data_IF_219530308278
#
_entry.id   IF_219530308278
#
_cell.length_a   1.000
_cell.length_b   1.000
_cell.length_c   1.000
_cell.angle_alpha   90.00
_cell.angle_beta   90.00
_cell.angle_gamma   90.00
#
_symmetry.space_group_name_H-M   'P 1'
#
loop_
_entity.id
_entity.type
_entity.pdbx_description
1 polymer ?
#
# COMPACT_ATOMS: atom_id res chain seq x y z
N UNK A 1 20.51 8.76 -22.52
CA UNK A 1 21.10 8.36 -21.25
C UNK A 1 20.40 7.58 -20.16
N UNK A 2 20.15 5.89 -20.23
CA UNK A 2 19.61 5.26 -19.61
C UNK A 2 19.36 5.00 -18.31
N UNK A 3 18.78 5.39 -17.78
CA UNK A 3 18.70 5.25 -15.91
C UNK A 3 20.02 3.83 -15.18
N UNK A 4 20.08 3.26 -16.10
CA UNK A 4 20.78 1.89 -15.65
C UNK A 4 22.24 2.59 -15.38
N UNK A 5 22.93 3.86 -16.68
CA UNK A 5 24.25 4.04 -16.25
C UNK A 5 25.05 5.18 -15.63
N UNK A 6 24.08 5.62 -14.55
CA UNK A 6 23.73 6.36 -13.22
C UNK A 6 24.18 5.72 -12.16
N UNK A 7 23.61 4.31 -12.04
CA UNK A 7 23.28 3.05 -11.07
C UNK A 7 24.59 2.52 -10.25
N UNK A 8 25.37 3.04 -10.33
CA UNK A 8 27.32 2.27 -10.16
C UNK A 8 27.13 2.89 -8.35
N UNK A 9 26.50 3.73 -8.26
CA UNK A 9 26.79 4.36 -6.60
C UNK A 9 25.81 4.63 -5.60
N UNK A 10 24.53 3.94 -5.77
CA UNK A 10 23.77 4.14 -5.42
C UNK A 10 23.57 2.56 -4.06
N UNK A 11 23.55 3.02 -2.58
CA UNK A 11 23.07 1.82 -1.80
C UNK A 11 22.32 1.19 -2.11
N UNK A 12 22.55 -0.47 -1.33
CA UNK A 12 21.12 -1.32 -2.20
C UNK A 12 20.02 -1.22 -1.94
N UNK A 13 18.62 -2.10 -2.26
CA UNK A 13 17.65 -1.90 -1.41
C UNK A 13 17.14 -3.68 -1.40
N UNK A 14 16.80 -3.89 0.12
CA UNK A 14 16.42 -4.85 0.49
C UNK A 14 14.88 -5.29 0.64
N UNK A 15 14.10 -5.49 -0.12
CA UNK A 15 12.98 -6.01 0.01
C UNK A 15 12.55 -7.73 0.80
N UNK A 16 11.51 -6.45 1.68
CA UNK A 16 11.56 -7.90 3.17
C UNK A 16 9.58 -7.81 3.07
N UNK A 17 9.30 -8.93 3.14
CA UNK A 17 7.09 -9.57 3.08
C UNK A 17 7.42 -9.67 4.56
N UNK A 18 6.38 -9.15 4.81
CA UNK A 18 5.87 -9.21 6.45
C UNK A 18 4.54 -9.53 6.51
N UNK A 19 4.37 -10.68 6.91
CA UNK A 19 2.96 -11.39 6.74
C UNK A 19 2.26 -10.98 8.47
N UNK A 20 1.13 -10.40 8.41
CA UNK A 20 -0.09 -10.29 9.58
C UNK A 20 -1.10 -11.58 9.28
N UNK A 21 -2.08 -12.24 9.82
CA UNK A 21 -3.15 -12.80 10.30
C UNK A 21 -4.24 -11.64 10.63
N UNK A 22 -5.48 -11.72 9.78
CA UNK A 22 -6.67 -10.89 9.86
C UNK A 22 -6.88 -11.09 11.78
N UNK A 23 -7.66 -10.54 12.60
CA UNK A 23 -8.04 -11.07 13.57
C UNK A 23 -9.34 -11.52 13.66
N UNK A 24 -9.85 -12.36 14.63
CA UNK A 24 -11.10 -13.18 14.42
C UNK A 24 -12.54 -12.48 13.55
N UNK A 25 -12.37 -11.34 14.45
CA UNK A 25 -13.44 -10.21 14.02
C UNK A 25 -13.11 -9.20 12.41
N UNK A 26 -12.46 -9.49 12.30
CA UNK A 26 -11.77 -8.70 10.87
C UNK A 26 -12.03 -9.75 10.22
N UNK A 27 -11.90 -11.06 10.08
CA UNK A 27 -11.71 -12.13 8.80
C UNK A 27 -13.35 -12.49 8.61
N UNK A 28 -14.21 -12.09 10.01
CA UNK A 28 -15.34 -12.51 9.62
C UNK A 28 -16.06 -11.91 9.19
N UNK A 29 -15.45 -10.31 8.91
CA UNK A 29 -15.98 -8.95 8.27
C UNK A 29 -15.64 -9.49 6.67
N UNK A 30 -14.80 -9.60 6.74
CA UNK A 30 -14.00 -10.23 5.45
C UNK A 30 -14.43 -11.18 4.33
N UNK A 31 -14.71 -12.43 4.98
CA UNK A 31 -15.10 -13.28 4.45
C UNK A 31 -17.17 -13.57 4.04
N UNK A 32 -17.58 -12.51 4.90
CA UNK A 32 -19.02 -12.42 4.93
C UNK A 32 -19.15 -11.58 3.63
N UNK A 33 -18.09 -10.37 3.56
CA UNK A 33 -18.13 -9.57 2.75
C UNK A 33 -17.80 -10.49 1.00
N UNK A 34 -16.37 -11.13 1.18
CA UNK A 34 -16.26 -12.10 -0.19
C UNK A 34 -17.30 -12.74 -0.44
N UNK A 35 -18.27 -13.42 0.50
CA UNK A 35 -19.13 -14.83 0.20
C UNK A 35 -20.32 -13.78 -0.92
N UNK A 36 -20.81 -12.75 0.07
CA UNK A 36 -21.99 -11.61 -0.75
C UNK A 36 -21.51 -11.22 -1.94
N UNK A 37 -20.06 -10.75 -1.83
CA UNK A 37 -20.01 -9.95 -3.24
C UNK A 37 -19.76 -11.11 -4.09
N UNK A 38 -19.63 -11.75 -4.05
CA UNK A 38 -19.19 -13.27 -5.36
C UNK A 38 -20.40 -13.66 -6.02
N UNK A 39 -21.40 -13.53 -4.80
CA UNK A 39 -23.10 -14.25 -5.00
C UNK A 39 -23.35 -13.08 -5.92
N UNK A 40 -23.20 -11.68 -5.60
CA UNK A 40 -23.74 -10.62 -6.46
C UNK A 40 -23.14 -10.42 -7.80
N UNK A 41 -21.76 -10.93 -8.11
CA UNK A 41 -21.12 -10.89 -8.98
C UNK A 41 -21.42 -11.59 -9.91
N UNK A 42 -21.65 -13.03 -9.37
CA UNK A 42 -22.33 -13.91 -10.09
C UNK A 42 -23.25 -13.95 -11.05
N UNK A 43 -24.72 -13.51 -9.75
CA UNK A 43 -25.96 -12.81 -10.76
C UNK A 43 -25.72 -12.01 -11.95
N UNK A 44 -24.81 -11.07 -11.52
CA UNK A 44 -24.31 -9.96 -12.24
C UNK A 44 -23.88 -9.98 -13.75
N UNK A 45 -23.43 -11.21 -14.01
CA UNK A 45 -22.57 -11.72 -14.84
C UNK A 45 -23.58 -12.84 -15.65
N UNK A 46 -23.98 -13.24 -15.05
CA UNK A 46 -25.16 -14.36 -15.77
C UNK A 46 -26.01 -13.35 -16.64
N UNK A 47 -26.30 -11.88 -15.99
CA UNK A 47 -27.73 -11.50 -16.42
C UNK A 47 -27.16 -10.35 -17.39
N UNK A 48 -25.83 -9.79 -17.38
CA UNK A 48 -25.13 -8.84 -18.22
C UNK A 48 -23.40 -8.96 -18.76
N UNK A 49 -23.32 -9.75 -18.83
CA UNK A 49 -22.06 -10.69 -19.40
C UNK A 49 -20.26 -9.81 -18.77
N UNK A 50 -19.71 -10.50 -18.35
CA UNK A 50 -18.39 -9.76 -17.62
C UNK A 50 -17.77 -8.33 -18.26
N UNK A 51 -18.27 -7.87 -19.43
CA UNK A 51 -17.36 -6.86 -19.65
C UNK A 51 -18.27 -5.20 -18.90
N UNK A 52 -19.49 -5.73 -18.43
CA UNK A 52 -20.35 -4.96 -18.28
C UNK A 52 -20.12 -5.08 -16.54
N UNK A 53 -19.43 -5.52 -16.06
CA UNK A 53 -19.88 -5.94 -14.50
C UNK A 53 -18.28 -5.48 -13.71
N UNK A 54 -17.07 -5.21 -14.38
CA UNK A 54 -16.11 -4.59 -14.47
C UNK A 54 -15.63 -3.65 -13.39
N UNK A 55 -16.52 -2.44 -13.13
CA UNK A 55 -16.87 -1.93 -12.54
C UNK A 55 -17.29 -2.19 -10.80
N UNK A 56 -17.87 -2.84 -11.11
CA UNK A 56 -18.65 -3.71 -9.79
C UNK A 56 -17.65 -4.54 -9.51
N UNK A 57 -16.76 -5.62 -10.18
CA UNK A 57 -15.52 -6.05 -9.83
C UNK A 57 -14.50 -5.11 -9.18
N UNK A 58 -14.43 -4.00 -9.07
CA UNK A 58 -13.31 -2.97 -8.88
C UNK A 58 -13.69 -2.83 -7.56
N UNK A 59 -15.06 -2.66 -7.34
CA UNK A 59 -15.38 -2.06 -6.35
C UNK A 59 -15.27 -2.92 -5.01
N UNK A 60 -15.43 -4.37 -5.71
CA UNK A 60 -15.55 -5.89 -4.48
C UNK A 60 -14.28 -5.49 -4.02
N UNK A 61 -13.02 -6.06 -4.71
CA UNK A 61 -11.69 -5.99 -5.01
C UNK A 61 -11.33 -4.29 -3.91
N UNK A 62 -11.50 -3.44 -4.37
CA UNK A 62 -11.28 -2.36 -3.47
C UNK A 62 -11.37 -2.90 -1.95
N UNK A 63 -12.56 -2.97 -1.78
CA UNK A 63 -13.39 -3.13 -0.29
C UNK A 63 -12.63 -4.01 0.25
N UNK A 64 -12.18 -5.36 -0.34
CA UNK A 64 -11.77 -6.31 0.41
C UNK A 64 -9.93 -6.01 0.76
N UNK A 65 -9.00 -5.43 0.34
CA UNK A 65 -8.01 -4.12 0.17
C UNK A 65 -8.72 -3.54 1.44
N UNK A 66 -9.62 -3.36 1.71
CA UNK A 66 -9.88 -1.98 2.73
C UNK A 66 -10.02 -2.58 4.05
N UNK A 67 -11.00 -3.67 4.14
CA UNK A 67 -10.88 -4.60 4.94
C UNK A 67 -9.54 -5.05 5.49
N UNK A 68 -8.49 -5.42 4.54
CA UNK A 68 -7.18 -5.64 4.78
C UNK A 68 -6.84 -4.88 5.64
N UNK A 69 -6.38 -3.65 5.23
CA UNK A 69 -5.71 -2.40 6.06
C UNK A 69 -6.55 -1.51 7.29
N UNK A 70 -7.99 -1.70 7.53
CA UNK A 70 -8.17 -1.50 8.13
C UNK A 70 -10.13 -1.23 8.19
N UNK A 71 -10.63 -1.91 8.80
CA UNK A 71 -12.00 -1.67 8.95
C UNK A 71 -12.66 -0.37 8.47
N UNK A 72 -12.13 0.61 9.82
CA UNK A 72 -12.74 2.06 9.64
C UNK A 72 -12.52 3.04 8.57
N UNK A 73 -11.57 1.99 7.55
CA UNK A 73 -11.42 2.91 6.21
C UNK A 73 -13.23 3.16 5.52
N UNK A 74 -14.28 1.95 5.47
CA UNK A 74 -15.15 2.30 5.44
C UNK A 74 -16.25 1.65 5.98
N UNK A 75 -16.17 0.71 7.18
CA UNK A 75 -17.46 -0.14 7.60
C UNK A 75 -17.50 0.56 8.77
N UNK A 76 -16.64 1.48 9.32
CA UNK A 76 -16.87 2.32 10.88
C UNK A 76 -16.75 3.83 10.79
N UNK A 77 -17.38 4.36 11.79
CA UNK A 77 -17.20 5.81 11.71
C UNK A 77 -15.95 6.75 11.99
N UNK A 78 -15.29 5.82 13.56
CA UNK A 78 -13.89 6.05 13.80
C UNK A 78 -13.16 4.70 14.01
N UNK A 79 -11.78 5.10 13.61
CA UNK A 79 -10.84 3.70 14.33
C UNK A 79 -10.60 3.57 15.73
N UNK A 80 -10.22 2.49 16.19
CA UNK A 80 -10.45 2.42 17.19
C UNK A 80 -9.45 0.94 17.88
N UNK A 81 -8.40 1.05 18.93
CA UNK A 81 -7.47 0.12 18.75
C UNK A 81 -7.58 -1.34 19.09
N UNK A 82 -7.43 -1.98 17.71
CA UNK A 82 -7.46 -4.01 18.01
C UNK A 82 -8.57 -4.24 16.38
N UNK A 83 -8.87 -2.74 15.83
CA UNK A 83 -9.48 -3.00 15.17
C UNK A 83 -9.09 -3.65 13.66
N UNK A 84 -7.73 -3.50 13.69
CA UNK A 84 -7.05 -4.29 12.11
C UNK A 84 -5.53 -4.47 12.92
N UNK A 85 -5.21 -5.76 12.62
CA UNK A 85 -4.37 -6.47 12.70
C UNK A 85 -3.10 -6.06 12.14
N UNK A 86 -3.07 -5.53 10.48
CA UNK A 86 -1.92 -4.72 9.80
C UNK A 86 -1.83 -3.20 10.64
N UNK A 87 -2.35 -2.52 11.42
CA UNK A 87 -2.23 -1.52 11.72
C UNK A 87 -1.49 -1.78 12.82
N UNK A 88 -1.72 -2.59 13.77
CA UNK A 88 -1.35 -3.55 14.78
C UNK A 88 0.51 -3.73 14.67
N UNK A 89 0.01 -4.59 13.52
CA UNK A 89 2.27 -4.94 13.39
C UNK A 89 2.61 -3.75 12.66
N UNK A 90 1.57 -2.79 12.06
CA UNK A 90 2.81 -1.68 11.54
C UNK A 90 2.94 -0.63 13.12
N UNK A 91 2.52 -0.58 14.28
CA UNK A 91 2.88 0.10 15.00
C UNK A 91 4.21 -0.52 15.72
N UNK A 92 4.17 -1.66 15.71
CA UNK A 92 5.31 -2.83 16.56
C UNK A 92 6.46 -2.68 15.53
N UNK A 93 6.29 -2.69 14.21
CA UNK A 93 7.78 -2.41 12.95
C UNK A 93 7.62 -1.27 12.95
N UNK A 94 7.03 -0.15 13.44
CA UNK A 94 7.75 1.42 13.16
C UNK A 94 7.91 1.90 14.64
N UNK A 95 7.57 1.10 15.73
CA UNK A 95 8.33 1.52 16.80
C UNK A 95 9.76 0.94 17.04
N UNK A 96 9.55 -0.40 16.47
CA UNK A 96 11.62 -1.03 16.09
C UNK A 96 12.51 -0.01 15.52
N UNK A 97 11.85 0.68 14.39
CA UNK A 97 12.35 1.47 13.43
C UNK A 97 13.04 3.08 13.98
N UNK A 98 12.00 3.33 14.44
CA UNK A 98 12.16 4.77 15.27
C UNK A 98 12.66 4.64 16.34
N UNK A 99 12.94 3.83 17.42
CA UNK A 99 13.98 3.14 18.35
C UNK A 99 15.34 3.00 17.84
N UNK A 100 15.32 2.39 16.68
CA UNK A 100 16.79 2.35 16.01
C UNK A 100 17.06 3.59 15.48
N UNK A 101 16.69 4.80 15.39
CA UNK A 101 16.70 5.82 14.64
C UNK A 101 16.82 6.07 13.06
N UNK A 102 16.20 4.97 12.65
CA UNK A 102 15.75 4.84 11.03
C UNK A 102 14.39 5.92 11.11
N UNK A 103 14.61 6.75 9.50
CA UNK A 103 13.48 7.35 9.18
C UNK A 103 12.67 6.86 8.27
N UNK A 104 11.35 7.03 8.05
CA UNK A 104 10.85 5.58 7.60
C UNK A 104 9.66 6.37 6.93
N UNK A 105 9.14 6.12 5.45
CA UNK A 105 8.15 6.58 4.61
C UNK A 105 6.97 5.42 4.72
N UNK A 106 6.14 5.98 4.85
CA UNK A 106 5.25 5.17 4.45
C UNK A 106 3.91 5.37 4.02
N UNK A 107 4.02 4.92 2.98
CA UNK A 107 3.12 4.77 1.94
C UNK A 107 1.23 3.84 1.72
N UNK A 108 0.43 4.52 1.14
CA UNK A 108 -1.31 3.74 1.32
C UNK A 108 -1.37 4.33 0.13
N UNK A 109 -2.30 4.07 -0.67
CA UNK A 109 -3.56 4.42 -1.60
C UNK A 109 -4.61 4.87 -1.14
N UNK A 110 -5.01 4.44 0.18
CA UNK A 110 -6.23 5.22 1.01
C UNK A 110 -5.93 6.61 2.07
N UNK A 111 -6.49 7.77 1.33
CA UNK A 111 -6.17 8.66 2.20
C UNK A 111 -7.07 8.88 3.23
N UNK A 112 -8.26 7.66 3.39
CA UNK A 112 -8.89 7.77 4.83
C UNK A 112 -8.06 7.18 5.90
N UNK A 113 -6.80 6.01 5.53
CA UNK A 113 -6.03 5.31 6.22
C UNK A 113 -5.18 6.01 6.41
N UNK A 114 -4.47 7.09 5.62
CA UNK A 114 -3.45 7.82 6.20
C UNK A 114 -3.84 8.96 7.28
N UNK A 115 -5.60 9.23 7.07
CA UNK A 115 -6.14 10.11 8.27
C UNK A 115 -6.27 9.52 9.75
N UNK A 116 -6.35 8.10 9.58
CA UNK A 116 -6.32 7.18 11.15
C UNK A 116 -4.86 7.39 11.28
N UNK A 117 -3.60 6.65 10.64
CA UNK A 117 -2.40 7.24 10.94
C UNK A 117 -2.18 8.30 11.70
N UNK A 118 -2.81 9.30 11.17
CA UNK A 118 -2.01 10.90 11.39
C UNK A 118 -2.92 10.63 13.17
N UNK A 119 -4.04 10.56 12.96
CA UNK A 119 -5.20 11.09 14.27
C UNK A 119 -4.06 9.83 15.52
N UNK A 120 -4.22 9.16 15.07
CA UNK A 120 -3.56 8.10 16.44
C UNK A 120 -1.69 8.14 16.18
N UNK A 121 -0.66 8.70 15.12
CA UNK A 121 0.50 9.01 15.63
C UNK A 121 0.49 10.64 16.55
N UNK A 122 -0.66 11.17 16.05
CA UNK A 122 -0.69 12.52 16.96
C UNK A 122 -1.04 12.30 18.36
N UNK A 123 -2.14 11.79 18.68
CA UNK A 123 -1.91 10.80 20.20
C UNK A 123 -1.27 9.98 20.55
N UNK A 124 -0.23 9.69 20.01
CA UNK A 124 0.96 9.01 20.59
C UNK A 124 2.38 10.06 20.64
N UNK A 125 2.13 11.31 20.09
CA UNK A 125 3.34 12.23 20.27
C UNK A 125 4.12 11.86 19.25
N UNK A 126 3.94 10.73 18.51
CA UNK A 126 4.76 10.38 17.34
C UNK A 126 4.88 11.68 16.41
N UNK A 127 5.94 12.39 15.73
CA UNK A 127 6.31 13.53 14.89
C UNK A 127 6.32 12.81 13.78
N UNK A 128 5.39 13.70 12.68
CA UNK A 128 5.66 13.08 11.16
C UNK A 128 5.12 14.54 10.34
N UNK A 129 5.79 14.28 9.19
CA UNK A 129 5.10 14.83 8.11
C UNK A 129 4.12 14.12 6.67
N UNK A 130 3.57 14.87 6.53
CA UNK A 130 2.07 14.19 5.82
C UNK A 130 1.74 14.73 4.26
N UNK A 131 1.67 14.41 2.88
CA UNK A 131 1.41 14.58 2.22
C UNK A 131 0.45 13.94 1.54
N UNK A 132 0.15 14.26 0.37
CA UNK A 132 -1.43 13.42 -0.19
C UNK A 132 -1.99 14.62 -1.77
N UNK A 133 -2.78 14.19 -2.34
CA UNK A 133 -2.86 15.09 -3.99
C UNK A 133 -3.53 16.59 -3.59
N UNK A 134 -3.75 16.67 -2.34
CA UNK A 134 -4.40 18.22 -2.07
C UNK A 134 -3.44 18.97 -0.93
N UNK A 135 -2.46 18.45 -1.21
CA UNK A 135 -0.89 19.56 -0.55
C UNK A 135 -0.52 20.29 -1.65
N UNK A 136 -0.37 21.77 -1.35
CA UNK A 136 0.22 22.30 -2.06
C UNK A 136 1.64 22.84 -1.82
N UNK A 137 2.31 22.78 -0.61
CA UNK A 137 3.62 23.34 -0.33
C UNK A 137 4.38 22.12 -0.30
N UNK A 138 4.40 20.93 -1.29
CA UNK A 138 5.03 19.85 -1.21
C UNK A 138 6.35 19.80 -0.85
N UNK A 139 7.09 20.55 -1.95
CA UNK A 139 8.70 21.38 -1.82
C UNK A 139 9.18 21.33 -0.20
N UNK A 140 8.56 22.53 0.58
CA UNK A 140 8.71 22.57 1.88
C UNK A 140 8.65 21.62 3.35
N UNK A 141 7.37 20.67 2.84
CA UNK A 141 7.16 19.33 3.69
C UNK A 141 8.28 18.19 3.44
N UNK A 142 8.89 17.95 2.28
CA UNK A 142 9.75 17.32 1.91
C UNK A 142 10.66 17.77 2.36
N UNK A 143 11.21 18.81 2.51
CA UNK A 143 12.65 19.45 2.98
C UNK A 143 13.22 19.46 4.49
N UNK A 144 11.97 19.91 4.91
CA UNK A 144 11.15 19.51 6.50
C UNK A 144 11.61 18.13 6.46
N UNK A 145 10.87 17.51 6.08
CA UNK A 145 11.08 16.03 6.55
C UNK A 145 12.78 15.68 6.19
N UNK A 146 13.26 16.06 5.21
CA UNK A 146 14.59 15.82 4.84
C UNK A 146 15.47 15.91 5.68
N UNK A 147 15.29 17.22 6.23
CA UNK A 147 17.04 18.07 7.13
C UNK A 147 16.41 17.65 8.74
N UNK A 148 15.25 17.47 9.38
CA UNK A 148 14.79 17.48 10.54
C UNK A 148 15.01 16.23 11.20
N UNK A 149 15.73 15.85 12.06
CA UNK A 149 16.28 14.20 12.55
C UNK A 149 15.12 14.00 13.69
N UNK A 150 13.99 15.27 13.99
CA UNK A 150 12.92 14.93 15.04
C UNK A 150 12.05 14.12 14.23
N UNK A 151 11.54 14.40 12.95
CA UNK A 151 10.45 14.12 12.32
C UNK A 151 10.83 12.22 11.75
N UNK A 152 10.52 11.46 12.36
CA UNK A 152 11.17 9.93 12.50
C UNK A 152 10.09 9.29 11.21
N UNK A 153 8.76 9.85 10.85
CA UNK A 153 8.08 9.55 9.57
C UNK A 153 7.22 10.17 8.78
N UNK A 154 7.37 9.85 7.45
CA UNK A 154 6.71 10.45 6.19
C UNK A 154 5.51 9.51 6.01
N UNK A 155 4.29 10.34 5.87
CA UNK A 155 3.08 9.64 5.63
C UNK A 155 2.74 10.42 3.98
N UNK A 156 2.77 9.24 3.45
CA UNK A 156 2.43 9.65 1.80
C UNK A 156 1.62 9.18 1.40
N UNK A 157 0.28 9.56 0.10
CA UNK A 157 -0.44 9.21 -0.80
C UNK A 157 0.14 9.20 -2.48
N UNK A 158 -0.05 7.49 -2.85
CA UNK A 158 0.96 7.36 -4.23
C UNK A 158 -0.22 8.34 -5.40
N UNK A 159 -1.72 8.23 -4.83
CA UNK A 159 -1.74 8.63 -6.24
C UNK A 159 -1.78 10.37 -6.20
N UNK A 160 -0.97 11.15 -5.48
CA UNK A 160 -0.24 12.24 -6.06
C UNK A 160 0.44 12.18 -7.60
N UNK A 161 -0.08 11.55 -8.59
CA UNK A 161 0.93 10.53 -9.47
C UNK A 161 1.14 11.93 -10.23
N UNK A 162 2.80 12.09 -10.09
CA UNK A 162 3.39 13.01 -11.00
C UNK A 162 4.53 13.65 -10.54
N UNK A 163 4.45 14.06 -9.21
CA UNK A 163 5.21 15.07 -8.13
C UNK A 163 6.75 14.08 -8.10
N UNK A 164 8.03 14.26 -8.57
CA UNK A 164 9.45 13.74 -8.52
C UNK A 164 9.78 14.56 -6.72
N UNK A 165 9.18 13.45 -6.14
CA UNK A 165 9.25 13.92 -5.01
C UNK A 165 10.75 13.23 -4.11
N UNK A 166 11.76 13.80 -3.66
CA UNK A 166 12.98 13.29 -3.11
C UNK A 166 12.97 12.88 -1.83
N UNK A 167 12.79 12.14 -1.15
CA UNK A 167 12.76 11.45 0.36
C UNK A 167 13.90 10.86 0.62
N UNK A 168 15.62 10.87 0.11
CA UNK A 168 16.74 10.57 1.05
C UNK A 168 16.69 10.76 2.33
N UNK A 169 16.28 11.79 2.97
CA UNK A 169 16.21 11.38 4.37
C UNK A 169 15.90 10.71 4.94
N UNK A 170 15.39 9.50 4.39
CA UNK A 170 14.79 8.17 4.52
C UNK A 170 15.52 7.04 3.98
N UNK A 171 15.73 6.79 5.03
CA UNK A 171 16.24 4.64 4.95
C UNK A 171 15.29 3.61 4.72
N UNK A 172 14.34 3.71 5.25
CA UNK A 172 13.00 2.83 5.76
C UNK A 172 11.88 2.86 4.60
N UNK A 173 11.08 2.41 3.76
CA UNK A 173 10.12 1.97 3.04
C UNK A 173 8.99 1.22 3.67
N UNK A 174 7.87 1.64 4.34
CA UNK A 174 7.26 1.16 4.62
C UNK A 174 5.58 0.73 3.08
N UNK A 175 5.13 -0.08 2.84
CA UNK A 175 4.32 -0.41 1.82
C UNK A 175 3.13 -0.88 2.45
N UNK A 176 2.30 0.00 2.93
CA UNK A 176 1.23 -0.36 3.94
C UNK A 176 0.15 -1.59 3.28
N UNK A 177 -0.52 -0.79 2.04
CA UNK A 177 -1.68 -1.36 1.05
C UNK A 177 -0.47 -2.90 -0.16
N UNK A 178 -0.86 -3.41 -0.72
CA UNK A 178 -0.40 -3.98 -2.08
C UNK A 178 -1.44 -3.20 -2.94
N UNK A 179 -0.33 -3.28 -3.94
CA UNK A 179 -1.23 -3.00 -5.29
C UNK A 179 -0.94 -3.61 -6.33
N UNK A 180 -1.70 -3.66 -7.57
CA UNK A 180 -1.85 -4.62 -7.86
C UNK A 180 -0.88 -4.57 -9.35
N UNK A 181 -0.12 -3.44 -9.21
CA UNK A 181 1.55 -3.21 -10.45
C UNK A 181 2.78 -2.99 -9.53
N UNK A 182 3.29 -4.09 -9.56
CA UNK A 182 4.78 -3.94 -8.58
C UNK A 182 5.37 -2.91 -9.35
N UNK A 183 5.03 -1.79 -10.25
CA UNK A 183 5.69 -0.60 -10.77
C UNK A 183 5.75 0.65 -9.97
N UNK A 184 4.55 0.36 -9.44
CA UNK A 184 3.87 1.75 -8.78
C UNK A 184 4.93 1.79 -7.29
N UNK A 185 4.59 0.50 -6.56
CA UNK A 185 5.17 0.16 -5.52
C UNK A 185 6.90 0.18 -5.46
N UNK A 186 7.90 -0.29 -6.95
CA UNK A 186 9.21 0.22 -7.43
C UNK A 186 8.88 1.68 -7.45
N UNK A 187 8.16 2.47 -7.81
CA UNK A 187 8.25 4.17 -8.11
C UNK A 187 8.14 4.74 -6.70
N UNK A 188 7.45 3.90 -5.49
CA UNK A 188 7.35 5.27 -4.33
C UNK A 188 8.45 4.57 -4.11
N UNK A 189 9.37 3.06 -3.52
CA UNK A 189 10.64 3.32 -3.40
C UNK A 189 11.42 4.38 -3.94
N UNK A 190 11.27 4.25 -5.30
CA UNK A 190 12.58 5.12 -6.10
C UNK A 190 12.39 6.71 -5.25
N UNK A 191 11.59 6.92 -4.82
CA UNK A 191 11.41 8.17 -3.84
C UNK A 191 12.19 8.41 -2.97
N UNK A 192 12.55 7.21 -2.11
CA UNK A 192 13.91 6.91 -1.04
C UNK A 192 15.24 6.74 -1.67
N UNK A 193 14.61 5.86 -2.70
CA UNK A 193 16.20 4.80 -3.64
C UNK A 193 16.61 5.97 -4.34
N UNK A 194 17.00 7.37 -4.15
CA UNK A 194 17.21 8.64 -5.38
C UNK A 194 18.93 9.07 -5.11
N UNK A 195 18.95 9.61 -5.90
CA UNK A 195 20.83 10.03 -5.98
C UNK A 195 20.19 11.11 -4.84
N UNK A 196 21.53 11.28 -3.98
CA UNK A 196 21.72 11.37 -3.30
C UNK A 196 21.53 10.83 -1.34
N UNK A 197 20.59 9.88 -1.58
CA UNK A 197 20.56 8.40 -0.73
C UNK A 197 22.32 8.21 -0.24
N UNK A 198 22.71 8.01 1.47
CA UNK A 198 23.73 7.86 1.42
C UNK A 198 23.76 6.33 2.41
N UNK A 199 22.45 5.49 3.04
CA UNK A 199 22.12 4.64 3.40
C UNK A 199 21.67 3.41 2.70
N UNK A 200 21.61 2.17 2.76
CA UNK A 200 20.97 1.00 2.11
C UNK A 200 19.48 1.24 2.43
N UNK A 201 18.49 1.37 1.51
CA UNK A 201 16.97 1.38 1.66
C UNK A 201 16.38 0.05 1.94
N UNK A 202 15.51 -0.12 3.27
CA UNK A 202 14.72 -1.53 3.05
C UNK A 202 13.62 -1.38 3.13
N UNK A 203 12.85 -2.06 2.29
CA UNK A 203 11.48 -1.61 1.74
C UNK A 203 10.25 -2.76 2.54
N UNK A 204 10.32 -2.75 3.37
CA UNK A 204 8.80 -3.42 3.66
C UNK A 204 7.68 -3.49 3.03
N UNK A 205 6.74 -4.77 2.86
CA UNK A 205 5.72 -4.79 2.62
C UNK A 205 4.57 -5.98 3.35
N UNK A 206 3.87 -4.92 3.75
CA UNK A 206 2.98 -5.70 4.80
C UNK A 206 1.73 -6.37 4.32
N UNK A 207 1.78 -7.56 4.34
CA UNK A 207 0.88 -8.32 3.06
C UNK A 207 -0.18 -8.77 4.65
N UNK A 208 -1.58 -9.26 4.48
CA UNK A 208 -2.67 -10.48 5.54
C UNK A 208 -2.65 -11.49 4.52
N UNK A 209 -2.23 -12.72 5.20
CA UNK A 209 -2.41 -13.68 5.20
C UNK A 209 -3.51 -14.54 4.58
N UNK A 210 -3.96 -15.15 4.05
CA UNK A 210 -5.81 -15.78 3.73
C UNK A 210 -6.81 -14.93 3.00
N UNK A 211 -5.56 -13.68 2.58
CA UNK A 211 -6.73 -12.60 1.88
C UNK A 211 -6.47 -12.23 0.56
N UNK A 212 -7.34 -11.34 -0.29
CA UNK A 212 -6.89 -11.07 -1.81
C UNK A 212 -5.35 -10.55 -1.59
N UNK A 213 -4.95 -10.21 -0.82
CA UNK A 213 -3.62 -9.44 -0.81
C UNK A 213 -2.28 -10.61 -1.18
N UNK A 214 -2.30 -11.45 -0.14
CA UNK A 214 -1.79 -12.87 -0.55
C UNK A 214 -2.04 -13.34 -2.20
N UNK A 215 -3.03 -13.43 -2.50
CA UNK A 215 -3.16 -13.97 -4.40
C UNK A 215 -2.72 -12.77 -4.53
N UNK A 216 -2.87 -11.33 -4.39
CA UNK A 216 -2.08 -10.47 -5.31
C UNK A 216 -0.60 -10.92 -5.01
N UNK A 217 0.04 -10.83 -3.84
CA UNK A 217 1.49 -11.26 -4.36
C UNK A 217 1.69 -11.97 -5.19
N UNK A 218 0.81 -13.13 -4.91
CA UNK A 218 1.29 -14.45 -5.51
C UNK A 218 1.35 -14.42 -6.93
N UNK A 219 -0.34 -13.79 -7.48
CA UNK A 219 -0.35 -13.06 -8.93
C UNK A 219 0.78 -11.90 -9.78
N UNK A 220 1.55 -11.40 -8.41
CA UNK A 220 2.58 -10.52 -9.29
C UNK A 220 3.90 -11.14 -9.42
N UNK A 221 4.15 -12.41 -8.86
CA UNK A 221 5.18 -13.33 -8.45
C UNK A 221 5.21 -14.37 -9.88
N UNK A 222 3.90 -14.43 -9.95
CA UNK A 222 3.35 -15.35 -11.47
C UNK A 222 3.39 -14.53 -12.72
N UNK A 223 3.43 -13.13 -12.87
CA UNK A 223 3.53 -12.41 -13.53
C UNK A 223 5.12 -11.49 -14.28
N UNK A 224 5.30 -11.78 -13.10
CA UNK A 224 7.19 -11.31 -13.55
C UNK A 224 7.99 -12.42 -14.05
N UNK A 225 7.56 -13.23 -14.35
CA UNK A 225 8.07 -14.12 -15.72
C UNK A 225 7.20 -13.97 -17.10
N UNK A 226 6.10 -13.24 -16.97
CA UNK A 226 5.62 -13.38 -18.63
C UNK A 226 5.41 -12.00 -19.02
N UNK A 227 5.48 -11.07 -18.21
CA UNK A 227 4.93 -9.32 -18.91
C UNK A 227 6.35 -8.52 -18.85
N UNK A 228 6.35 -8.20 -19.84
CA UNK A 228 7.68 -6.79 -20.57
C UNK A 228 6.26 -5.73 -20.51
N UNK A 229 5.45 -5.88 -20.52
CA UNK A 229 3.82 -4.80 -20.93
C UNK A 229 4.32 -4.14 -19.78
N UNK A 230 4.47 -2.42 -19.40
CA UNK A 230 4.60 -1.98 -18.28
C UNK A 230 2.72 -1.49 -18.35
N UNK A 231 2.04 -2.27 -17.31
CA UNK A 231 0.84 -1.67 -16.84
C UNK A 231 1.30 -0.06 -16.21
N UNK A 232 0.61 1.29 -16.13
CA UNK A 232 0.79 2.41 -15.93
C UNK A 232 0.39 2.34 -14.47
N UNK A 233 -0.82 1.79 -14.02
CA UNK A 233 -1.67 2.38 -12.83
C UNK A 233 -2.48 1.48 -12.69
N UNK A 234 -2.50 1.12 -11.32
CA UNK A 234 -3.68 0.08 -10.78
C UNK A 234 -4.71 -0.55 -11.14
N UNK A 235 -6.11 0.42 -11.79
CA UNK A 235 -6.76 -0.07 -12.67
C UNK A 235 -6.83 -0.53 -13.56
N UNK A 236 -5.64 -0.24 -14.63
CA UNK A 236 -5.80 -1.06 -15.59
C UNK A 236 -4.88 -2.58 -15.72
N UNK A 237 -4.26 -2.46 -14.56
CA UNK A 237 -4.02 -4.13 -13.90
C UNK A 237 -5.44 -5.24 -13.59
N UNK A 238 -6.43 -4.34 -13.04
CA UNK A 238 -7.82 -4.84 -12.73
C UNK A 238 -8.25 -5.58 -13.74
N UNK A 239 -8.33 -4.23 -14.78
CA UNK A 239 -9.00 -4.27 -16.01
C UNK A 239 -8.64 -5.82 -16.78
N UNK A 240 -7.65 -6.04 -16.26
CA UNK A 240 -7.04 -6.87 -17.59
C UNK A 240 -7.42 -8.76 -16.98
N UNK A 241 -8.11 -8.63 -15.35
CA UNK A 241 -8.46 -9.78 -14.99
C UNK A 241 -9.36 -10.59 -15.81
N UNK A 242 -9.29 -11.77 -15.76
CA UNK A 242 -10.30 -12.85 -16.03
C UNK A 242 -11.39 -12.86 -15.36
N UNK A 243 -13.06 -13.46 -15.26
CA UNK A 243 -13.54 -13.74 -14.70
C UNK A 243 -13.25 -14.61 -13.58
N UNK A 244 -12.52 -16.08 -14.38
CA UNK A 244 -11.61 -16.93 -13.39
C UNK A 244 -10.95 -16.48 -12.67
N UNK A 245 -9.75 -15.49 -13.16
CA UNK A 245 -9.10 -14.23 -12.07
C UNK A 245 -9.67 -14.06 -10.95
N UNK A 246 -10.94 -13.49 -11.40
CA UNK A 246 -12.21 -12.52 -10.50
C UNK A 246 -12.35 -13.74 -9.31
N UNK A 247 -12.83 -15.07 -9.93
CA UNK A 247 -13.34 -16.08 -8.52
C UNK A 247 -12.47 -16.17 -8.07
N UNK A 248 -11.07 -16.74 -8.17
CA UNK A 248 -10.05 -17.26 -7.45
C UNK A 248 -9.71 -15.80 -6.44
N UNK A 249 -9.59 -14.60 -6.71
CA UNK A 249 -9.54 -13.42 -5.54
C UNK A 249 -10.38 -13.75 -4.80
N UNK A 250 -11.56 -14.02 -4.77
CA UNK A 250 -12.35 -13.98 -3.92
C UNK A 250 -13.28 -15.52 -3.02
N UNK A 251 -12.36 -16.43 -3.69
CA UNK A 251 -12.24 -17.64 -2.39
C UNK A 251 -11.50 -17.21 -1.44
N UNK A 252 -11.95 -17.31 -0.32
CA UNK A 252 -11.42 -17.49 1.56
C UNK A 252 -12.02 -18.43 2.18
#
# INVERSE_FOLDING_TARGET
RMKSDVLQDLPPVDEIVYHCQLSDTQMDLYRSYAASARDELVKLVERDGFDKVQIHVLATLTRLKQICCHPAIFAKESAEPGDSAKYDLLLELLQTLVESGHKTVIFSQYTRMLQIMREDFTQRGISFSYLDGSTKNRMEIVKKFNENPKIPVFLVSLKAGGTGLNLVGADTVIHYDMWWNPAVEAQATDRVHRMGQKHSVSSYKLVTLNTIEEKIVEMQNRKKGLVKKVVSCDDEAIARLTWEDVLELLET
#
